data_IF_130752782515
#
_entry.id   IF_130752782515
#
_cell.length_a   1.000
_cell.length_b   1.000
_cell.length_c   1.000
_cell.angle_alpha   90.00
_cell.angle_beta   90.00
_cell.angle_gamma   90.00
#
_symmetry.space_group_name_H-M   'P 1'
#
loop_
_entity.id
_entity.type
_entity.pdbx_description
1 polymer ?
#
# COMPACT_ATOMS: atom_id res chain seq x y z
N UNK A 1 3.32 7.44 -12.93
CA UNK A 1 2.86 6.01 -12.47
C UNK A 1 1.71 6.08 -11.94
N UNK A 2 1.70 6.94 -10.45
CA UNK A 2 0.62 6.34 -9.82
C UNK A 2 -0.81 7.38 -10.35
N UNK A 3 -0.32 8.72 -10.55
CA UNK A 3 -1.40 9.61 -11.58
C UNK A 3 -2.10 8.98 -12.37
N UNK A 4 -0.82 7.78 -13.45
CA UNK A 4 -1.49 7.15 -14.64
C UNK A 4 -2.58 6.30 -14.25
N UNK A 5 -2.18 5.10 -12.97
CA UNK A 5 -2.99 4.47 -12.87
C UNK A 5 -4.38 4.75 -12.32
N UNK A 6 -4.52 5.91 -11.15
CA UNK A 6 -5.56 6.67 -11.14
C UNK A 6 -6.50 7.06 -12.01
N UNK A 7 -6.03 7.11 -13.46
CA UNK A 7 -6.75 7.98 -14.91
C UNK A 7 -7.25 6.65 -15.67
N UNK A 8 -6.39 5.54 -15.72
CA UNK A 8 -6.82 4.45 -16.53
C UNK A 8 -7.84 3.65 -15.59
N UNK A 9 -7.91 3.90 -14.05
CA UNK A 9 -8.79 2.71 -13.36
C UNK A 9 -10.25 3.37 -13.32
N UNK A 10 -10.57 5.30 -13.80
CA UNK A 10 -11.47 5.91 -14.15
C UNK A 10 -12.19 5.75 -15.11
N UNK A 11 -11.41 5.35 -16.58
CA UNK A 11 -11.58 5.64 -17.95
C UNK A 11 -12.28 3.79 -18.05
N UNK A 12 -11.73 2.53 -17.21
CA UNK A 12 -11.91 1.40 -17.31
C UNK A 12 -12.82 0.69 -16.43
N UNK A 13 -13.49 1.76 -15.58
CA UNK A 13 -14.51 1.87 -14.71
C UNK A 13 -15.59 2.82 -14.90
N UNK A 14 -15.94 3.43 -16.08
CA UNK A 14 -16.51 4.14 -16.84
C UNK A 14 -16.81 5.24 -16.10
N UNK A 15 -16.05 5.95 -14.99
CA UNK A 15 -16.14 7.11 -14.08
C UNK A 15 -16.61 6.65 -12.86
N UNK A 16 -17.16 5.19 -12.82
CA UNK A 16 -17.38 4.89 -11.59
C UNK A 16 -16.62 4.56 -10.30
N UNK A 17 -16.16 4.52 -10.51
CA UNK A 17 -14.49 5.05 -9.28
C UNK A 17 -14.15 6.06 -9.79
N UNK A 18 -14.20 7.03 -8.84
CA UNK A 18 -13.42 9.08 -9.23
C UNK A 18 -12.55 8.39 -9.13
N UNK A 19 -11.18 9.18 -9.76
CA UNK A 19 -10.17 8.69 -9.85
C UNK A 19 -9.50 9.62 -8.29
N UNK A 20 -10.17 10.22 -7.64
CA UNK A 20 -9.56 11.36 -6.56
C UNK A 20 -9.95 10.53 -5.24
N UNK A 21 -11.02 9.50 -5.22
CA UNK A 21 -10.89 8.34 -4.21
C UNK A 21 -9.66 7.35 -4.08
N UNK A 22 -9.16 7.02 -5.33
CA UNK A 22 -8.31 5.90 -5.17
C UNK A 22 -6.98 6.78 -5.21
N UNK A 23 -6.38 7.92 -5.15
CA UNK A 23 -5.58 8.81 -5.07
C UNK A 23 -5.80 8.84 -3.56
N UNK A 24 -7.08 9.13 -2.65
CA UNK A 24 -6.89 9.56 -1.58
C UNK A 24 -6.42 7.82 -0.79
N UNK A 25 -6.81 7.02 -1.23
CA UNK A 25 -7.22 5.51 -0.75
C UNK A 25 -5.70 5.68 -0.88
N UNK A 26 -4.95 5.34 -2.02
CA UNK A 26 -3.45 4.49 -1.90
C UNK A 26 -2.28 5.95 -1.26
N UNK A 27 -2.61 7.13 -1.45
CA UNK A 27 -1.66 8.05 -0.24
C UNK A 27 -2.08 7.98 1.34
N UNK A 28 -3.33 7.16 1.54
CA UNK A 28 -3.32 6.87 2.78
C UNK A 28 -2.87 5.76 3.34
N UNK A 29 -2.46 4.43 2.58
CA UNK A 29 -2.16 3.32 2.58
C UNK A 29 -0.72 3.58 2.30
N UNK A 30 0.11 4.35 1.61
CA UNK A 30 1.40 4.83 1.50
C UNK A 30 1.72 5.79 3.01
N UNK A 31 1.22 6.65 3.34
CA UNK A 31 1.31 7.36 4.63
C UNK A 31 1.20 5.98 5.93
N UNK A 32 0.57 5.41 5.72
CA UNK A 32 0.72 4.02 6.81
C UNK A 32 1.80 3.01 6.53
N UNK A 33 2.04 2.81 5.73
CA UNK A 33 3.22 2.09 5.24
C UNK A 33 5.10 2.58 5.87
N UNK A 34 4.91 3.84 4.99
CA UNK A 34 6.06 4.89 5.98
C UNK A 34 6.25 4.88 7.52
N UNK A 35 5.50 4.86 7.87
CA UNK A 35 4.80 5.32 9.16
C UNK A 35 5.16 3.97 10.14
N UNK A 36 4.45 2.64 9.44
CA UNK A 36 4.97 1.80 10.30
C UNK A 36 6.50 1.04 10.32
N UNK A 37 6.98 1.37 8.99
CA UNK A 37 8.48 1.40 8.57
C UNK A 37 9.39 2.20 9.70
N UNK A 38 9.16 3.70 9.80
CA UNK A 38 9.69 4.29 10.84
C UNK A 38 9.71 3.80 12.09
N UNK A 39 8.50 3.10 12.81
CA UNK A 39 8.14 2.75 13.94
C UNK A 39 9.22 1.56 13.97
N UNK A 40 9.16 0.73 12.96
CA UNK A 40 10.19 -0.59 12.58
C UNK A 40 11.53 -0.08 12.74
N UNK A 41 12.15 0.76 11.56
CA UNK A 41 13.72 1.13 12.25
C UNK A 41 13.99 1.65 13.75
N UNK A 42 13.20 2.29 14.21
CA UNK A 42 13.46 2.75 15.83
C UNK A 42 12.70 1.91 16.98
N UNK A 43 12.22 0.48 16.79
CA UNK A 43 11.69 -0.58 17.34
C UNK A 43 12.26 -1.43 17.26
N UNK A 44 13.96 -1.96 17.59
CA UNK A 44 14.51 -3.48 17.56
C UNK A 44 13.60 -4.37 17.43
N UNK A 45 12.46 -4.79 18.28
CA UNK A 45 11.70 -5.81 18.41
C UNK A 45 10.96 -6.15 17.46
N UNK A 46 10.36 -4.86 16.84
CA UNK A 46 9.60 -5.44 15.26
C UNK A 46 10.44 -6.14 14.25
N UNK A 47 10.25 -6.87 13.64
CA UNK A 47 10.69 -7.38 12.59
C UNK A 47 9.56 -7.38 11.32
N UNK A 48 10.31 -7.20 10.24
CA UNK A 48 9.45 -6.88 8.61
C UNK A 48 8.32 -8.12 8.94
N UNK A 49 8.28 -9.69 8.95
CA UNK A 49 7.78 -10.09 9.01
C UNK A 49 6.17 -10.05 9.22
N UNK A 50 6.40 -9.40 11.10
CA UNK A 50 5.54 -8.86 11.83
C UNK A 50 4.06 -8.40 11.37
N UNK A 51 4.67 -7.44 9.98
CA UNK A 51 3.46 -6.65 9.58
C UNK A 51 3.73 -7.02 7.89
N UNK A 52 4.29 -8.30 7.22
CA UNK A 52 4.14 -8.74 5.72
C UNK A 52 3.25 -9.58 5.65
N UNK A 53 3.38 -10.65 7.18
CA UNK A 53 2.78 -11.90 6.93
C UNK A 53 1.44 -12.04 7.30
N UNK A 54 0.73 -11.07 8.30
CA UNK A 54 -0.97 -10.27 8.74
C UNK A 54 -1.27 -9.46 7.09
N UNK A 55 -0.58 -8.65 6.75
CA UNK A 55 -0.66 -7.43 5.75
C UNK A 55 -1.58 -8.77 4.55
N UNK A 56 -0.26 -9.60 4.11
CA UNK A 56 -0.34 -10.33 3.12
C UNK A 56 -1.72 -11.66 3.17
N UNK A 57 -1.68 -11.95 4.57
CA UNK A 57 -2.84 -12.87 4.78
C UNK A 57 -4.36 -11.90 4.93
N UNK A 58 -4.67 -10.88 5.29
CA UNK A 58 -5.61 -9.92 5.21
C UNK A 58 -5.78 -9.79 3.54
N UNK A 59 -4.73 -9.60 2.38
CA UNK A 59 -5.22 -9.02 1.06
C UNK A 59 -5.39 -10.16 0.33
N UNK A 60 -4.66 -11.36 1.03
CA UNK A 60 -5.24 -12.69 0.65
C UNK A 60 -6.82 -12.70 0.45
N UNK A 61 -7.31 -12.53 1.69
CA UNK A 61 -8.67 -12.97 2.32
C UNK A 61 -9.60 -11.91 2.01
N UNK A 62 -8.81 -10.69 1.75
CA UNK A 62 -10.11 -9.84 1.23
C UNK A 62 -10.45 -9.94 -0.56
N UNK A 63 -9.54 -10.37 -1.09
CA UNK A 63 -9.33 -10.97 -2.25
C UNK A 63 -10.47 -11.57 -2.51
N UNK A 64 -10.72 -12.67 -1.91
CA UNK A 64 -12.33 -13.75 -2.30
C UNK A 64 -13.64 -12.65 -1.66
N UNK A 65 -13.26 -11.49 -0.77
CA UNK A 65 -14.53 -10.62 -0.37
C UNK A 65 -14.64 -9.48 -1.17
N UNK A 66 -14.20 -8.97 -2.15
CA UNK A 66 -14.57 -7.58 -2.42
C UNK A 66 -14.32 -8.23 -4.27
N UNK A 67 -14.74 -7.20 -5.18
CA UNK A 67 -15.30 -6.84 -6.49
C UNK A 67 -13.99 -7.44 -7.24
N UNK A 68 -13.74 -8.81 -8.53
CA UNK A 68 -12.71 -8.72 -8.83
C UNK A 68 -11.64 -7.51 -9.41
N UNK A 69 -12.69 -6.57 -9.82
CA UNK A 69 -12.05 -5.24 -10.28
C UNK A 69 -10.92 -4.78 -9.24
N UNK A 70 -11.72 -4.61 -8.41
CA UNK A 70 -10.65 -3.90 -7.09
C UNK A 70 -9.26 -5.00 -6.63
N UNK A 71 -9.64 -6.15 -6.93
CA UNK A 71 -8.39 -7.24 -6.41
C UNK A 71 -7.41 -7.13 -8.07
N UNK A 72 -7.70 -6.50 -9.29
CA UNK A 72 -7.36 -6.25 -10.23
C UNK A 72 -6.40 -4.68 -9.86
N UNK A 73 -6.87 -3.94 -9.47
CA UNK A 73 -6.30 -2.74 -8.80
C UNK A 73 -5.35 -2.82 -7.89
N UNK A 74 -5.49 -3.24 -6.38
CA UNK A 74 -5.13 -3.72 -5.84
C UNK A 74 -3.70 -4.46 -5.87
N UNK A 75 -3.37 -5.21 -6.67
CA UNK A 75 -2.22 -6.19 -6.84
C UNK A 75 -1.33 -5.34 -7.90
N UNK A 76 -2.02 -3.80 -8.77
CA UNK A 76 -1.13 -3.19 -9.79
C UNK A 76 -0.87 -1.89 -9.24
N UNK A 77 -1.61 -1.89 -8.30
CA UNK A 77 -1.02 -0.64 -7.22
C UNK A 77 0.08 -0.90 -6.69
N UNK A 78 0.10 -2.06 -6.10
CA UNK A 78 1.30 -2.17 -5.24
C UNK A 78 2.93 -1.81 -6.13
N UNK A 79 3.11 -2.31 -7.53
CA UNK A 79 3.95 -2.30 -7.95
C UNK A 79 4.23 -0.81 -8.48
N UNK A 80 3.44 -0.05 -8.54
CA UNK A 80 2.67 1.53 -9.77
C UNK A 80 3.28 2.98 -8.17
N UNK A 81 2.91 1.93 -6.68
CA UNK A 81 3.30 2.88 -5.51
C UNK A 81 4.76 2.32 -5.09
N UNK A 82 5.42 1.14 -5.04
CA UNK A 82 6.74 0.74 -4.81
C UNK A 82 7.70 1.17 -5.70
N UNK A 83 7.60 1.18 -7.09
CA UNK A 83 8.16 1.69 -8.13
C UNK A 83 8.64 3.14 -8.06
N UNK A 84 8.46 4.24 -8.78
CA UNK A 84 8.97 5.50 -8.73
C UNK A 84 8.94 6.07 -7.32
N UNK A 85 7.81 6.55 -6.64
CA UNK A 85 7.73 7.04 -5.50
C UNK A 85 8.85 6.38 -4.10
N UNK A 86 8.90 5.02 -4.14
CA UNK A 86 9.54 4.27 -3.38
C UNK A 86 10.75 4.38 -3.26
N UNK A 87 11.45 4.69 -4.79
CA UNK A 87 12.42 4.20 -4.88
C UNK A 87 13.48 5.37 -5.27
N UNK A 88 12.60 6.76 -5.38
CA UNK A 88 13.07 8.16 -5.61
C UNK A 88 13.09 8.82 -4.50
N UNK A 89 12.93 8.55 -3.33
CA UNK A 89 12.50 9.57 -1.97
C UNK A 89 12.10 8.52 -0.93
N UNK A 90 11.37 7.73 -0.87
CA UNK A 90 11.07 6.70 0.82
C UNK A 90 12.18 5.96 0.78
N UNK A 91 12.83 5.29 -0.31
CA UNK A 91 14.22 4.33 0.26
C UNK A 91 15.22 5.04 0.79
N UNK A 92 15.54 6.06 0.27
CA UNK A 92 16.31 7.01 0.71
C UNK A 92 16.47 7.71 2.01
N UNK A 93 15.00 8.53 2.40
CA UNK A 93 14.76 8.49 3.52
C UNK A 93 14.96 7.28 4.37
N UNK A 94 14.34 6.50 4.19
CA UNK A 94 14.17 5.15 5.56
C UNK A 94 15.79 4.98 5.16
N UNK A 95 16.95 4.76 4.67
CA UNK A 95 17.82 4.21 4.56
C UNK A 95 18.87 5.50 5.46
N UNK A 96 18.66 6.90 5.43
CA UNK A 96 19.30 7.96 6.08
C UNK A 96 18.46 8.18 7.74
N UNK A 97 17.34 7.61 7.84
CA UNK A 97 17.28 7.37 9.19
C UNK A 97 17.78 5.79 9.82
N UNK A 98 17.76 5.10 9.06
CA UNK A 98 18.67 4.13 9.98
C UNK A 98 19.79 3.80 9.61
N UNK A 99 20.52 4.66 8.69
CA UNK A 99 21.97 5.06 9.13
C UNK A 99 22.36 5.70 10.89
N UNK A 100 21.76 6.26 11.12
CA UNK A 100 21.71 7.36 12.38
C UNK A 100 21.20 6.83 13.53
N UNK A 101 20.11 5.74 13.27
CA UNK A 101 19.75 5.15 14.59
C UNK A 101 20.44 3.16 14.82
N UNK A 102 21.33 3.85 16.09
CA UNK A 102 22.41 2.74 16.37
C UNK A 102 22.13 1.24 16.11
N UNK A 103 20.72 0.83 16.57
CA UNK A 103 19.89 0.02 16.60
C UNK A 103 19.69 -1.15 15.24
N UNK A 104 19.86 -0.70 14.35
CA UNK A 104 19.10 -0.27 13.19
C UNK A 104 19.98 -0.76 11.85
N UNK A 105 19.25 -1.48 10.99
CA UNK A 105 20.34 -2.00 9.72
C UNK A 105 19.70 -1.53 8.31
N UNK A 106 20.60 -0.86 7.71
CA UNK A 106 20.74 -0.18 6.68
C UNK A 106 19.80 -1.11 5.26
N UNK A 107 20.62 -2.32 5.44
CA UNK A 107 20.09 -3.21 4.54
C UNK A 107 18.56 -4.20 4.53
N UNK A 108 18.19 -4.22 5.60
CA UNK A 108 16.91 -4.71 6.53
C UNK A 108 16.17 -3.51 7.03
N UNK A 109 16.34 -3.03 7.43
CA UNK A 109 15.58 -1.78 7.63
C UNK A 109 14.84 -0.84 7.04
N UNK A 110 15.94 -0.38 6.80
CA UNK A 110 16.10 0.81 5.01
C UNK A 110 15.50 0.33 3.97
N UNK A 111 15.84 -1.23 3.23
CA UNK A 111 15.51 -1.71 2.44
C UNK A 111 14.09 -2.05 2.99
N UNK A 112 14.07 -2.74 3.93
CA UNK A 112 12.32 -3.22 4.07
C UNK A 112 11.22 -2.57 4.00
N UNK A 113 11.16 -1.47 3.85
CA UNK A 113 9.80 -0.32 3.56
C UNK A 113 9.78 -0.22 2.24
N UNK A 114 10.03 -1.50 1.10
CA UNK A 114 10.11 -1.30 -0.11
C UNK A 114 8.91 -2.09 -0.08
N UNK A 115 9.20 -3.56 0.55
CA UNK A 115 8.01 -4.40 1.04
C UNK A 115 6.88 -3.97 1.39
N UNK A 116 7.30 -2.69 2.37
CA UNK A 116 6.01 -2.28 3.43
C UNK A 116 5.02 -1.51 2.48
N UNK A 117 6.07 -0.52 1.50
CA UNK A 117 5.06 0.26 0.51
C UNK A 117 4.49 -0.34 -0.44
N UNK A 118 4.95 -1.69 -0.89
CA UNK A 118 3.97 -2.81 -2.25
C UNK A 118 3.05 -3.33 -1.59
N UNK A 119 3.38 -3.51 -0.23
CA UNK A 119 1.93 -4.34 0.41
C UNK A 119 0.30 -3.20 0.88
N UNK A 120 1.16 -2.36 1.47
CA UNK A 120 -0.12 -1.86 1.98
C UNK A 120 -1.32 -1.30 1.04
N UNK A 121 -0.95 -0.66 -0.45
CA UNK A 121 -1.72 -0.51 -1.34
C UNK A 121 -2.75 -1.53 -1.57
N UNK A 122 -2.44 -2.85 -1.53
CA UNK A 122 -3.03 -4.33 -1.74
C UNK A 122 -4.14 -4.22 -0.61
N UNK A 123 -4.06 -3.88 0.50
CA UNK A 123 -4.84 -3.61 1.73
C UNK A 123 -5.52 -2.65 1.57
N UNK A 124 -5.46 -1.13 1.15
CA UNK A 124 -6.02 -0.30 1.22
C UNK A 124 -6.91 0.13 0.19
N UNK A 125 -7.11 -0.21 -1.26
CA UNK A 125 -7.65 -0.58 -2.55
C UNK A 125 -8.86 -1.68 -1.80
N UNK A 126 -8.50 -2.99 -1.49
CA UNK A 126 -9.17 -4.01 -1.15
C UNK A 126 -10.16 -3.34 -0.28
N UNK A 127 -9.79 -2.81 1.17
CA UNK A 127 -10.67 -2.36 1.76
C UNK A 127 -11.71 -1.52 0.86
N UNK A 128 -11.44 -0.23 0.56
CA UNK A 128 -12.01 0.03 -0.50
C UNK A 128 -13.20 -0.46 -1.05
N UNK A 129 -12.67 -1.51 -2.04
CA UNK A 129 -13.79 -2.30 -2.92
C UNK A 129 -14.75 -3.02 -1.79
N UNK A 130 -14.45 -3.38 -0.61
CA UNK A 130 -15.69 -4.27 0.13
C UNK A 130 -16.44 -2.87 0.42
N UNK A 131 -15.80 -1.29 0.75
CA UNK A 131 -16.71 -0.37 1.19
C UNK A 131 -17.65 -0.36 -0.22
N UNK A 132 -17.35 -0.58 -1.22
CA UNK A 132 -17.71 -0.08 -2.48
C UNK A 132 -18.97 -1.19 -2.42
N UNK A 133 -18.76 -2.24 -2.11
CA UNK A 133 -19.52 -3.92 -2.37
C UNK A 133 -20.90 -3.47 -1.53
N UNK A 134 -20.37 -2.99 -0.27
CA UNK A 134 -21.18 -2.74 1.13
C UNK A 134 -22.33 -1.34 0.38
N UNK A 135 -21.65 -0.47 0.04
CA UNK A 135 -22.89 0.38 -0.33
C UNK A 135 -23.53 0.37 -1.62
N UNK A 136 -22.97 -0.54 -2.37
CA UNK A 136 -24.11 -1.14 -3.71
C UNK A 136 -24.89 -2.14 -3.46
N UNK A 137 -24.76 -2.92 -2.21
CA UNK A 137 -25.91 -3.77 -1.96
C UNK A 137 -26.89 -2.90 -0.39
N UNK A 138 -26.94 -1.73 0.12
CA UNK A 138 -27.29 -1.09 0.60
C UNK A 138 -28.80 -0.29 -0.60
N UNK A 139 -28.11 -0.54 -1.54
CA UNK A 139 -28.99 0.46 -2.47
C UNK A 139 -30.52 -0.36 -3.51
N UNK A 140 -29.92 -1.60 -3.46
CA UNK A 140 -31.11 -2.79 -4.21
C UNK A 140 -32.03 -3.25 -2.80
#
# INVERSE_FOLDING_TARGET
AVYVLTEQVEEVTAGHIKKKVILITLSMGIALAVTMSMLRIMIPSLKLWHFLLPGFAIAAFLSYKVPPIFVGIAYDSGGVASGPMTATFVLAFAQGASSIIPTANVMVDGFGVIAMVAMMPLVAIQVLGLIFKIKAKKEV
#
